data_IF_466228929837
#
_entry.id   IF_466228929837
#
_cell.length_a   1.000
_cell.length_b   1.000
_cell.length_c   1.000
_cell.angle_alpha   90.00
_cell.angle_beta   90.00
_cell.angle_gamma   90.00
#
_symmetry.space_group_name_H-M   'P 1'
#
loop_
_entity.id
_entity.type
_entity.pdbx_description
1 polymer ?
#
# COMPACT_ATOMS: atom_id res chain seq x y z
N UNK A 1 23.20 -6.46 3.67
CA UNK A 1 23.72 -7.66 3.26
C UNK A 1 24.23 -7.96 1.75
N UNK A 2 26.01 -8.34 1.95
CA UNK A 2 26.68 -9.03 1.04
C UNK A 2 26.15 -10.03 0.20
N UNK A 3 26.52 -10.43 -0.99
CA UNK A 3 26.44 -11.84 -1.82
C UNK A 3 27.00 -12.85 -1.06
N UNK A 4 28.25 -12.53 -0.24
CA UNK A 4 28.72 -13.66 0.50
C UNK A 4 28.59 -14.02 1.53
N UNK A 5 27.39 -13.28 2.70
CA UNK A 5 26.44 -13.41 3.87
C UNK A 5 24.84 -14.16 3.58
N UNK A 6 24.65 -13.51 2.08
CA UNK A 6 23.12 -14.31 1.68
C UNK A 6 23.70 -15.96 1.11
N UNK A 7 25.04 -15.74 0.40
CA UNK A 7 25.38 -17.35 -0.14
C UNK A 7 25.32 -18.39 0.95
N UNK A 8 25.82 -18.21 2.54
CA UNK A 8 25.90 -18.82 4.13
C UNK A 8 25.03 -19.12 4.18
N UNK A 9 23.80 -17.82 3.95
CA UNK A 9 22.77 -18.51 4.96
C UNK A 9 21.77 -18.95 4.35
N UNK A 10 21.99 -18.53 2.99
CA UNK A 10 20.97 -19.85 2.26
C UNK A 10 21.65 -21.08 2.29
N UNK A 11 22.70 -21.36 2.15
CA UNK A 11 23.04 -22.87 2.70
C UNK A 11 22.90 -23.45 3.77
N UNK A 12 22.61 -22.42 4.78
CA UNK A 12 22.67 -23.30 6.03
C UNK A 12 20.84 -22.95 5.99
N UNK A 13 19.96 -22.46 5.60
CA UNK A 13 18.75 -22.59 5.73
C UNK A 13 18.29 -23.71 4.46
N UNK A 14 19.23 -24.63 3.52
CA UNK A 14 18.74 -25.54 2.89
C UNK A 14 19.22 -26.59 3.31
N UNK A 15 19.76 -26.83 4.84
CA UNK A 15 20.55 -27.20 5.31
C UNK A 15 21.95 -28.32 5.18
N UNK A 16 22.50 -27.71 3.65
CA UNK A 16 23.82 -27.93 3.39
C UNK A 16 25.17 -28.06 4.42
N UNK A 17 26.02 -28.39 4.34
CA UNK A 17 27.11 -28.56 4.97
C UNK A 17 28.30 -27.82 3.52
N UNK A 18 28.98 -27.24 3.79
CA UNK A 18 29.95 -26.42 2.33
C UNK A 18 30.88 -27.55 1.75
N UNK A 19 30.23 -28.94 1.75
CA UNK A 19 31.43 -29.65 1.62
C UNK A 19 30.15 -30.73 0.22
N UNK A 20 28.79 -30.66 1.01
CA UNK A 20 27.84 -31.14 0.07
C UNK A 20 27.23 -29.83 -1.09
N UNK A 21 27.40 -29.08 -0.94
CA UNK A 21 26.78 -27.52 -1.11
C UNK A 21 27.95 -28.05 -2.34
N UNK A 22 29.36 -27.92 -2.18
CA UNK A 22 30.49 -27.88 -3.25
C UNK A 22 30.29 -29.35 -3.92
N UNK A 23 30.02 -30.31 -3.86
CA UNK A 23 30.07 -31.77 -4.29
C UNK A 23 29.00 -31.59 -5.39
N UNK A 24 27.69 -31.14 -5.20
CA UNK A 24 26.45 -30.84 -5.85
C UNK A 24 26.53 -29.68 -7.05
N UNK A 25 27.60 -29.16 -6.71
CA UNK A 25 27.58 -27.55 -7.73
C UNK A 25 29.20 -27.85 -8.93
N UNK A 26 30.08 -28.99 -8.24
CA UNK A 26 30.97 -29.61 -9.26
C UNK A 26 32.10 -28.55 -8.35
N UNK A 27 32.04 -28.00 -7.46
CA UNK A 27 33.35 -27.53 -7.05
C UNK A 27 34.05 -28.11 -5.70
N UNK A 28 35.15 -27.46 -5.32
CA UNK A 28 35.84 -27.87 -4.00
C UNK A 28 35.36 -27.20 -2.46
N UNK A 29 35.04 -27.57 -1.43
CA UNK A 29 34.52 -27.15 -0.29
C UNK A 29 35.47 -25.53 0.18
N UNK A 30 36.87 -25.78 -0.15
CA UNK A 30 37.76 -24.69 -0.08
C UNK A 30 37.18 -23.24 -0.92
N UNK A 31 36.43 -23.29 -2.50
CA UNK A 31 35.74 -22.91 -3.26
C UNK A 31 34.63 -21.82 -2.55
N UNK A 32 33.58 -22.88 -2.40
CA UNK A 32 32.34 -22.27 -1.60
C UNK A 32 32.69 -21.83 -0.32
N UNK A 33 33.47 -22.22 0.51
CA UNK A 33 34.39 -21.45 1.63
C UNK A 33 34.93 -20.18 1.23
N UNK A 34 35.63 -20.01 0.61
CA UNK A 34 35.75 -18.58 -0.51
C UNK A 34 34.79 -18.06 -0.71
N UNK A 35 33.57 -18.45 -1.22
CA UNK A 35 32.49 -17.65 -1.88
C UNK A 35 31.93 -17.05 -0.37
N UNK A 36 31.40 -17.61 0.55
CA UNK A 36 30.95 -17.33 1.44
C UNK A 36 31.78 -16.24 2.54
N UNK A 37 33.35 -16.26 2.46
CA UNK A 37 34.26 -15.43 3.09
C UNK A 37 34.25 -14.15 2.45
N UNK A 38 33.85 -14.25 1.24
CA UNK A 38 33.94 -12.69 0.09
C UNK A 38 35.46 -12.73 -0.21
N UNK A 39 36.35 -13.87 -0.16
CA UNK A 39 37.57 -13.84 -0.37
C UNK A 39 37.69 -13.85 -2.20
N UNK A 40 36.67 -14.58 -2.50
CA UNK A 40 36.84 -14.94 -4.62
C UNK A 40 35.19 -14.43 -4.54
N UNK A 41 34.52 -13.96 -5.56
CA UNK A 41 33.71 -13.69 -5.96
C UNK A 41 32.80 -14.79 -7.19
N UNK A 42 31.84 -15.47 -6.87
CA UNK A 42 31.18 -16.56 -7.70
C UNK A 42 31.12 -15.77 -9.64
N UNK A 43 31.31 -16.22 -10.32
CA UNK A 43 30.75 -15.64 -11.73
C UNK A 43 29.32 -15.36 -11.98
N UNK A 44 28.57 -15.41 -12.62
CA UNK A 44 27.06 -15.49 -13.33
C UNK A 44 26.72 -16.44 -12.99
N UNK A 45 27.28 -17.97 -14.03
CA UNK A 45 27.01 -19.42 -14.15
C UNK A 45 26.99 -19.61 -12.64
N UNK A 46 27.87 -19.20 -12.09
CA UNK A 46 28.41 -20.04 -10.84
C UNK A 46 26.73 -19.30 -9.64
N UNK A 47 26.82 -18.38 -9.72
CA UNK A 47 25.48 -17.74 -9.00
C UNK A 47 24.29 -18.19 -9.71
N UNK A 48 23.97 -18.53 -11.17
CA UNK A 48 22.78 -19.65 -11.48
C UNK A 48 23.04 -20.89 -10.57
N UNK A 49 23.85 -21.38 -10.71
CA UNK A 49 23.77 -22.78 -10.14
C UNK A 49 23.23 -23.19 -8.45
N UNK A 50 23.76 -22.25 -7.76
CA UNK A 50 24.01 -21.74 -6.33
C UNK A 50 22.30 -21.40 -6.23
N UNK A 51 21.86 -20.56 -6.92
CA UNK A 51 20.65 -19.99 -6.85
C UNK A 51 19.80 -21.63 -7.02
N UNK A 52 19.80 -22.64 -7.98
CA UNK A 52 19.24 -23.57 -8.23
C UNK A 52 19.40 -24.79 -6.92
N UNK A 53 20.66 -24.98 -6.69
CA UNK A 53 20.88 -25.50 -5.35
C UNK A 53 20.11 -25.13 -4.20
N UNK A 54 20.19 -23.97 -3.73
CA UNK A 54 19.47 -23.51 -2.50
C UNK A 54 17.83 -23.23 -3.10
N UNK A 55 17.09 -23.99 -4.53
CA UNK A 55 15.61 -23.38 -3.93
C UNK A 55 15.63 -22.08 -4.02
N UNK A 56 16.36 -21.04 -5.05
CA UNK A 56 16.05 -19.58 -4.52
C UNK A 56 15.95 -19.13 -6.27
N UNK A 57 16.22 -17.69 -6.61
CA UNK A 57 16.10 -16.69 -7.67
C UNK A 57 17.48 -16.11 -7.37
N UNK A 58 18.30 -15.93 -8.75
CA UNK A 58 19.32 -15.00 -8.83
C UNK A 58 19.53 -13.96 -7.76
N UNK A 59 18.17 -13.38 -7.79
CA UNK A 59 17.83 -11.78 -7.13
C UNK A 59 17.62 -11.90 -5.48
N UNK A 60 17.72 -13.49 -5.01
CA UNK A 60 17.72 -14.07 -3.84
C UNK A 60 18.82 -14.16 -3.13
N UNK A 61 20.13 -14.86 -3.94
CA UNK A 61 21.26 -14.76 -3.89
C UNK A 61 22.16 -13.55 -3.70
N UNK A 62 21.38 -12.59 -4.30
CA UNK A 62 22.45 -11.31 -4.48
C UNK A 62 21.80 -10.49 -3.05
N UNK A 63 20.49 -10.29 -3.21
CA UNK A 63 19.87 -9.14 -1.97
C UNK A 63 19.50 -10.13 -0.93
N UNK A 64 19.78 -11.51 -0.55
CA UNK A 64 19.45 -12.03 -0.03
C UNK A 64 17.55 -12.47 0.16
N UNK A 65 17.37 -13.61 0.62
CA UNK A 65 15.96 -13.65 0.79
C UNK A 65 14.55 -13.01 2.21
N UNK A 66 16.14 -12.66 3.37
CA UNK A 66 15.46 -11.94 4.30
C UNK A 66 15.10 -10.76 3.94
N UNK A 67 15.79 -9.92 3.02
CA UNK A 67 15.81 -8.52 2.46
C UNK A 67 14.66 -8.49 1.33
N UNK A 68 15.03 -9.21 0.34
CA UNK A 68 13.67 -9.02 -0.39
C UNK A 68 11.98 -9.54 0.40
N UNK A 69 11.93 -10.84 0.97
CA UNK A 69 10.74 -10.55 1.45
C UNK A 69 10.48 -9.24 2.82
N UNK A 70 11.37 -9.06 3.42
CA UNK A 70 10.72 -7.41 4.03
C UNK A 70 10.96 -6.14 3.59
N UNK A 71 11.17 -6.50 2.25
CA UNK A 71 11.05 -4.93 1.05
C UNK A 71 9.36 -5.40 0.45
N UNK A 72 9.24 -6.45 0.61
CA UNK A 72 8.08 -7.03 -0.01
C UNK A 72 6.56 -6.64 1.08
N UNK A 73 7.40 -7.56 2.33
CA UNK A 73 6.57 -6.89 3.68
C UNK A 73 5.83 -5.58 3.47
N UNK A 74 6.85 -4.58 3.50
CA UNK A 74 7.12 -3.40 3.72
C UNK A 74 6.27 -2.60 2.55
N UNK A 75 6.33 -2.65 1.74
CA UNK A 75 5.35 -2.35 0.23
C UNK A 75 3.96 -2.54 0.49
N UNK A 76 3.61 -4.20 0.98
CA UNK A 76 2.23 -4.59 1.25
C UNK A 76 1.79 -3.62 2.88
N UNK A 77 2.42 -3.38 4.01
CA UNK A 77 1.84 -2.59 4.42
C UNK A 77 1.80 -1.33 4.27
N UNK A 78 2.61 -0.50 3.09
CA UNK A 78 2.51 0.98 3.00
C UNK A 78 1.30 0.84 1.62
N UNK A 79 1.07 -0.41 1.25
CA UNK A 79 -0.26 -0.26 0.27
C UNK A 79 -1.53 -0.27 0.95
N UNK A 80 -1.71 -1.05 2.10
CA UNK A 80 -2.59 -1.37 2.88
C UNK A 80 -3.32 -0.03 3.81
N UNK A 81 -1.86 0.47 4.25
CA UNK A 81 -2.09 1.96 5.11
C UNK A 81 -2.39 2.85 3.72
N UNK A 82 -2.00 2.73 3.08
CA UNK A 82 -2.67 3.68 1.68
C UNK A 82 -4.11 4.05 0.90
N UNK A 83 -4.09 2.54 1.21
CA UNK A 83 -5.38 2.09 1.31
C UNK A 83 -6.56 2.08 2.27
N UNK A 84 -6.25 2.16 3.45
CA UNK A 84 -6.96 1.96 4.60
C UNK A 84 -7.37 3.46 5.49
N UNK A 85 -6.47 4.56 5.54
CA UNK A 85 -6.03 5.71 6.03
C UNK A 85 -7.76 6.60 5.14
N UNK A 86 -7.52 7.14 3.74
CA UNK A 86 -8.29 7.70 3.20
C UNK A 86 -9.80 7.00 3.42
N UNK A 87 -9.48 5.49 2.82
CA UNK A 87 -11.14 5.31 3.33
C UNK A 87 -11.66 4.94 4.14
N UNK A 88 -11.16 5.22 5.54
CA UNK A 88 -11.79 5.64 7.13
C UNK A 88 -12.06 7.03 7.55
N UNK A 89 -11.32 8.30 6.70
CA UNK A 89 -11.00 9.08 6.56
C UNK A 89 -12.85 9.24 5.27
N UNK A 90 -12.87 9.11 4.90
CA UNK A 90 -13.97 9.20 3.58
C UNK A 90 -15.20 8.38 4.62
N UNK A 91 -15.04 7.67 4.90
CA UNK A 91 -16.07 6.85 6.30
C UNK A 91 -16.95 7.84 7.41
N UNK A 92 -15.91 8.55 8.17
CA UNK A 92 -16.22 9.42 8.89
C UNK A 92 -16.89 10.74 8.26
N UNK A 93 -15.73 11.32 7.03
CA UNK A 93 -17.07 12.25 7.00
C UNK A 93 -18.36 12.07 6.33
N UNK A 94 -18.55 10.55 5.73
CA UNK A 94 -20.11 10.39 5.22
C UNK A 94 -20.83 10.07 6.74
N UNK A 95 -20.06 9.65 7.83
CA UNK A 95 -20.58 9.92 9.24
C UNK A 95 -21.27 11.39 9.69
N UNK A 96 -20.51 12.26 9.52
CA UNK A 96 -20.61 13.40 9.61
C UNK A 96 -21.52 14.40 8.55
N UNK A 97 -21.85 14.08 7.74
CA UNK A 97 -23.09 14.38 6.94
C UNK A 97 -24.28 13.75 7.61
N UNK A 98 -24.73 12.63 7.85
CA UNK A 98 -25.53 11.72 8.26
C UNK A 98 -25.80 12.59 9.43
N UNK A 99 -25.39 13.09 10.20
CA UNK A 99 -25.29 13.61 11.43
C UNK A 99 -25.59 15.19 11.05
N UNK A 100 -24.98 15.71 10.61
CA UNK A 100 -25.45 17.13 10.55
C UNK A 100 -26.69 17.14 9.78
N UNK A 101 -27.41 16.08 8.61
CA UNK A 101 -28.59 16.31 8.03
C UNK A 101 -29.55 15.48 9.09
N UNK A 102 -28.93 14.58 10.20
CA UNK A 102 -30.21 14.33 11.26
C UNK A 102 -30.61 15.03 12.39
N UNK A 103 -29.21 15.58 12.89
CA UNK A 103 -29.33 16.35 14.13
C UNK A 103 -29.07 17.98 13.63
N UNK A 104 -29.26 18.34 12.96
CA UNK A 104 -29.45 19.71 12.23
C UNK A 104 -30.29 19.72 10.71
N UNK A 105 -31.13 19.55 10.88
CA UNK A 105 -31.57 19.40 9.68
C UNK A 105 -32.27 21.03 9.63
N UNK A 106 -31.76 21.65 8.09
CA UNK A 106 -31.79 23.08 7.80
C UNK A 106 -32.73 22.70 6.17
N UNK A 107 -33.78 23.39 5.99
CA UNK A 107 -34.60 23.45 4.50
C UNK A 107 -34.05 24.49 3.86
N UNK A 108 -33.86 24.32 2.51
CA UNK A 108 -33.23 25.05 1.87
C UNK A 108 -33.47 26.66 1.74
N UNK A 109 -35.50 26.51 1.74
CA UNK A 109 -35.71 27.72 2.32
C UNK A 109 -35.80 28.71 3.60
N UNK A 110 -35.27 27.68 4.86
CA UNK A 110 -35.23 28.45 6.04
C UNK A 110 -34.73 30.14 5.97
N UNK A 111 -35.44 30.87 6.23
CA UNK A 111 -35.07 32.01 6.82
C UNK A 111 -33.80 32.27 8.27
N UNK A 112 -33.14 33.04 8.03
CA UNK A 112 -32.04 33.08 8.92
C UNK A 112 -32.64 33.78 9.91
N UNK A 113 -33.34 33.86 11.06
CA UNK A 113 -33.65 34.56 12.28
C UNK A 113 -33.11 34.16 13.63
N UNK A 114 -33.16 34.87 14.23
CA UNK A 114 -32.45 34.87 15.99
C UNK A 114 -32.79 33.39 16.04
N UNK A 115 -33.98 32.82 15.91
CA UNK A 115 -34.19 31.47 16.57
C UNK A 115 -33.33 30.90 15.65
N UNK A 116 -33.41 30.45 14.75
CA UNK A 116 -32.64 29.23 13.74
C UNK A 116 -31.22 29.72 13.57
N UNK A 117 -30.53 30.74 13.66
CA UNK A 117 -29.13 31.29 13.67
C UNK A 117 -28.10 30.23 14.32
N UNK A 118 -28.74 29.80 15.80
CA UNK A 118 -27.74 28.83 16.54
C UNK A 118 -27.83 27.29 15.79
N UNK A 119 -28.58 27.05 15.30
CA UNK A 119 -29.18 25.71 14.37
C UNK A 119 -27.71 25.87 12.96
N UNK A 120 -27.96 26.91 12.43
CA UNK A 120 -27.00 27.42 11.16
C UNK A 120 -25.70 27.48 11.52
N UNK A 121 -25.37 28.20 12.39
CA UNK A 121 -24.04 28.08 13.20
C UNK A 121 -23.41 26.71 13.30
N UNK A 122 -24.15 26.37 13.87
CA UNK A 122 -23.62 24.52 14.35
C UNK A 122 -23.24 23.88 13.41
N UNK A 123 -24.50 23.93 12.32
CA UNK A 123 -24.25 22.63 10.99
C UNK A 123 -22.77 23.39 10.25
N UNK A 124 -23.04 24.50 10.17
CA UNK A 124 -21.86 25.37 9.78
C UNK A 124 -19.87 24.96 10.24
N UNK A 125 -20.37 25.03 11.61
CA UNK A 125 -19.04 24.18 12.00
C UNK A 125 -19.04 22.91 11.89
N UNK A 126 -19.76 21.76 11.56
CA UNK A 126 -19.68 20.87 11.21
C UNK A 126 -19.33 20.36 9.68
N UNK A 127 -19.67 21.39 8.45
CA UNK A 127 -19.25 21.56 7.48
C UNK A 127 -18.10 21.74 7.14
N UNK A 128 -17.32 22.44 8.59
CA UNK A 128 -16.22 22.72 8.46
C UNK A 128 -15.47 21.62 8.82
N UNK A 129 -15.72 20.92 9.30
CA UNK A 129 -15.14 19.68 10.60
C UNK A 129 -15.11 18.56 9.06
N UNK A 130 -16.11 18.33 7.90
CA UNK A 130 -16.15 17.61 7.16
C UNK A 130 -15.44 17.67 6.33
N UNK A 131 -14.80 19.33 5.30
CA UNK A 131 -14.40 19.45 4.64
C UNK A 131 -12.69 19.47 5.05
N UNK A 132 -12.52 19.67 6.05
CA UNK A 132 -11.12 19.37 6.49
C UNK A 132 -10.87 17.63 6.73
N UNK A 133 -11.64 16.84 7.03
CA UNK A 133 -11.63 15.71 6.62
C UNK A 133 -11.45 14.62 4.98
N UNK A 134 -11.93 15.61 4.27
CA UNK A 134 -11.83 15.75 2.99
C UNK A 134 -10.10 15.41 2.21
N UNK A 135 -9.97 17.19 2.52
CA UNK A 135 -8.17 17.26 2.62
C UNK A 135 -7.76 16.77 3.05
N UNK A 136 -7.77 15.98 4.22
CA UNK A 136 -6.94 14.90 4.95
C UNK A 136 -6.64 14.05 4.30
N UNK A 137 -8.23 13.58 3.76
CA UNK A 137 -8.25 12.13 2.85
C UNK A 137 -6.96 12.14 1.75
N UNK A 138 -7.80 12.93 0.88
CA UNK A 138 -6.57 13.67 -0.20
C UNK A 138 -5.37 13.84 0.11
N UNK A 139 -4.87 14.47 0.92
CA UNK A 139 -3.37 14.41 1.36
C UNK A 139 -2.68 13.17 1.70
N UNK A 140 -3.83 12.32 2.38
CA UNK A 140 -2.83 10.68 2.71
C UNK A 140 -2.83 10.45 1.50
N UNK A 141 -4.02 10.47 0.70
CA UNK A 141 -3.62 9.10 -0.95
C UNK A 141 -2.62 9.77 -1.28
N UNK A 142 -2.64 11.15 -1.79
CA UNK A 142 -0.88 12.00 -2.44
C UNK A 142 -0.08 11.04 -1.53
N UNK A 143 0.12 11.73 -0.35
CA UNK A 143 1.57 10.99 0.84
C UNK A 143 1.58 9.40 0.66
N UNK A 144 0.53 8.63 0.38
CA UNK A 144 0.70 7.01 0.32
C UNK A 144 1.35 6.66 -1.30
N UNK A 145 0.70 7.30 -2.36
CA UNK A 145 0.84 6.80 -3.54
C UNK A 145 2.63 7.48 -3.73
N UNK A 146 3.22 8.66 -3.08
CA UNK A 146 4.29 9.27 -3.17
C UNK A 146 5.88 8.50 -2.51
N UNK A 147 5.19 7.82 -1.16
CA UNK A 147 5.47 6.27 -0.50
C UNK A 147 5.46 4.81 -1.00
N UNK A 148 4.29 4.45 -2.11
CA UNK A 148 4.59 3.32 -2.83
C UNK A 148 5.53 3.68 -3.97
N UNK A 149 5.57 4.68 -4.37
CA UNK A 149 6.24 4.91 -5.72
C UNK A 149 7.83 4.61 -5.00
N UNK A 150 8.66 5.46 -3.98
CA UNK A 150 9.72 5.37 -3.37
C UNK A 150 10.08 4.07 -3.03
N UNK A 151 8.95 3.15 -2.82
CA UNK A 151 9.71 1.68 -2.40
C UNK A 151 9.43 0.93 -3.75
N UNK A 152 8.45 1.01 -4.64
CA UNK A 152 8.56 0.37 -5.91
C UNK A 152 10.12 -0.10 -6.42
N UNK A 153 11.30 0.75 -7.01
CA UNK A 153 12.21 0.15 -7.37
C UNK A 153 13.14 -1.08 -6.82
N UNK A 154 12.55 -1.21 -5.61
CA UNK A 154 13.46 -2.22 -4.97
C UNK A 154 12.75 -3.52 -4.55
N UNK A 155 11.51 -3.47 -5.27
CA UNK A 155 10.66 -4.50 -5.20
C UNK A 155 10.86 -5.44 -6.40
N UNK A 156 11.31 -6.91 -6.44
CA UNK A 156 11.23 -8.10 -7.21
C UNK A 156 10.98 -9.22 -6.72
N UNK A 157 9.81 -10.21 -7.09
CA UNK A 157 9.40 -9.77 -8.31
C UNK A 157 8.43 -8.76 -8.02
N UNK A 158 8.50 -7.91 -9.53
CA UNK A 158 6.89 -6.72 -9.27
C UNK A 158 5.97 -7.45 -9.04
N UNK A 159 4.86 -6.68 -8.75
CA UNK A 159 3.39 -7.17 -8.62
C UNK A 159 2.87 -7.29 -9.97
N UNK A 160 2.03 -8.49 -10.39
CA UNK A 160 1.67 -8.68 -11.74
C UNK A 160 0.51 -7.58 -12.09
N UNK A 161 0.47 -7.23 -13.18
CA UNK A 161 -0.63 -6.10 -13.78
C UNK A 161 -1.93 -6.66 -12.96
N UNK A 162 -2.19 -8.10 -13.17
CA UNK A 162 -3.55 -9.13 -12.35
C UNK A 162 -3.59 -7.96 -11.09
N UNK A 163 -2.91 -8.83 -10.10
CA UNK A 163 -3.01 -8.14 -8.76
C UNK A 163 -2.87 -6.40 -8.65
N UNK A 164 -2.42 -6.10 -9.50
CA UNK A 164 -2.66 -4.11 -9.51
C UNK A 164 -4.01 -3.85 -9.89
N UNK A 165 -4.42 -4.29 -11.05
CA UNK A 165 -5.71 -3.89 -11.30
C UNK A 165 -7.19 -4.71 -10.57
N UNK A 166 -6.53 -5.63 -9.62
CA UNK A 166 -7.73 -6.49 -9.07
C UNK A 166 -7.56 -4.98 -7.32
N UNK A 167 -6.29 -4.42 -7.35
CA UNK A 167 -6.30 -3.88 -6.13
C UNK A 167 -6.75 -2.49 -6.24
N UNK A 168 -6.78 -2.09 -7.62
CA UNK A 168 -7.88 -0.67 -8.14
C UNK A 168 -9.01 -0.85 -8.17
N UNK A 169 -9.37 -2.09 -8.37
CA UNK A 169 -11.29 -2.40 -8.77
C UNK A 169 -11.72 -2.72 -7.23
N UNK A 170 -11.15 -3.67 -6.08
CA UNK A 170 -11.26 -3.41 -5.21
C UNK A 170 -11.26 -2.03 -3.95
N UNK A 171 -10.15 -1.24 -4.76
CA UNK A 171 -10.36 -0.04 -3.91
C UNK A 171 -11.61 1.25 -4.21
N UNK A 172 -11.91 1.12 -5.53
CA UNK A 172 -13.09 1.97 -6.17
C UNK A 172 -14.19 1.15 -5.84
N UNK A 173 -14.34 -0.01 -5.95
CA UNK A 173 -15.06 -0.71 -5.00
C UNK A 173 -15.71 -0.75 -3.65
N UNK A 174 -14.56 -0.22 -2.65
CA UNK A 174 -14.90 0.00 -1.19
C UNK A 174 -15.22 1.54 -1.23
N UNK A 175 -14.73 2.13 -2.03
CA UNK A 175 -15.32 3.43 -1.37
C UNK A 175 -16.14 3.65 -2.35
N UNK A 176 -17.13 3.24 -3.18
CA UNK A 176 -18.84 3.48 -3.53
C UNK A 176 -19.36 2.52 -2.48
N UNK A 177 -19.07 1.41 -1.80
CA UNK A 177 -19.58 0.75 -0.91
C UNK A 177 -19.74 1.62 0.37
N UNK A 178 -18.94 2.31 0.73
CA UNK A 178 -18.84 3.34 1.78
C UNK A 178 -19.57 4.49 1.57
N UNK A 179 -19.79 4.93 0.29
CA UNK A 179 -20.51 6.65 0.06
C UNK A 179 -21.73 6.31 -0.53
N UNK A 180 -22.11 5.21 -1.02
CA UNK A 180 -23.49 4.94 -2.14
C UNK A 180 -24.79 5.00 -0.60
N UNK A 181 -24.54 4.41 0.58
CA UNK A 181 -25.55 4.22 1.22
C UNK A 181 -25.87 5.88 1.92
N UNK A 182 -24.76 6.86 2.12
CA UNK A 182 -25.06 8.13 2.44
C UNK A 182 -25.43 8.66 1.48
N UNK A 183 -25.15 9.04 0.29
CA UNK A 183 -25.91 9.71 -0.11
C UNK A 183 -27.40 9.79 -1.11
N UNK A 184 -28.14 8.88 -0.12
CA UNK A 184 -29.35 8.30 -0.15
C UNK A 184 -30.55 9.37 0.57
N UNK A 185 -29.46 9.47 1.82
CA UNK A 185 -29.93 10.12 2.98
C UNK A 185 -29.64 12.23 3.02
N UNK A 186 -28.80 12.39 1.85
CA UNK A 186 -28.49 13.23 2.00
C UNK A 186 -29.23 14.23 0.96
N UNK A 187 -29.90 15.41 1.70
CA UNK A 187 -30.99 16.73 0.57
C UNK A 187 -30.12 17.10 -0.02
N UNK A 188 -28.70 17.88 0.40
CA UNK A 188 -28.28 18.67 -0.30
C UNK A 188 -27.03 18.34 -1.07
N UNK A 189 -26.38 16.91 -1.13
CA UNK A 189 -25.54 16.25 -2.07
C UNK A 189 -26.50 15.21 -2.85
N UNK A 190 -26.13 15.83 -4.09
CA UNK A 190 -26.34 14.68 -5.68
C UNK A 190 -25.40 13.26 -5.24
N UNK A 191 -26.15 12.34 -5.93
CA UNK A 191 -25.17 11.00 -6.02
C UNK A 191 -23.73 11.30 -6.64
N UNK A 192 -23.77 12.16 -7.52
CA UNK A 192 -22.83 12.68 -8.35
C UNK A 192 -21.81 13.24 -7.73
N UNK A 193 -22.18 14.29 -6.71
CA UNK A 193 -21.13 15.09 -5.66
C UNK A 193 -20.21 13.97 -5.19
N UNK A 194 -20.78 13.04 -4.49
CA UNK A 194 -20.30 11.83 -3.91
C UNK A 194 -19.56 10.91 -4.38
N UNK A 195 -19.74 10.85 -6.01
CA UNK A 195 -18.67 10.35 -6.97
C UNK A 195 -17.62 11.34 -7.40
N UNK A 196 -17.79 12.24 -7.35
CA UNK A 196 -16.49 13.24 -7.35
C UNK A 196 -15.55 13.33 -6.41
N UNK A 197 -15.93 13.46 -4.81
CA UNK A 197 -15.09 13.09 -3.80
C UNK A 197 -14.61 11.96 -3.77
N UNK A 198 -15.43 11.02 -4.65
CA UNK A 198 -14.37 9.84 -4.55
C UNK A 198 -13.24 9.49 -5.61
N UNK A 199 -13.70 10.72 -6.54
CA UNK A 199 -12.56 10.37 -7.46
C UNK A 199 -11.06 11.38 -7.25
N UNK A 200 -11.48 12.45 -6.39
CA UNK A 200 -10.60 13.31 -5.88
C UNK A 200 -9.66 12.77 -4.95
N UNK A 201 -10.64 12.11 -4.44
CA UNK A 201 -9.44 11.24 -3.02
C UNK A 201 -8.81 9.95 -3.22
N UNK A 202 -9.24 9.17 -4.60
CA UNK A 202 -8.64 8.03 -5.35
C UNK A 202 -8.11 8.40 -6.51
N UNK A 203 -8.10 9.25 -7.19
CA UNK A 203 -7.75 9.20 -8.45
C UNK A 203 -5.70 9.14 -8.00
N UNK A 204 -5.62 9.79 -7.45
CA UNK A 204 -3.75 9.29 -7.26
C UNK A 204 -3.44 8.43 -7.52
N UNK A 205 -4.17 7.21 -6.62
CA UNK A 205 -3.74 6.25 -6.53
C UNK A 205 -4.21 5.31 -7.78
N UNK A 206 -5.14 5.52 -8.37
CA UNK A 206 -5.29 5.28 -9.83
C UNK A 206 -4.43 4.97 -10.85
N UNK A 207 -3.91 6.88 -10.78
CA UNK A 207 -3.03 7.15 -11.86
C UNK A 207 -1.78 6.55 -11.55
N UNK A 208 -1.36 5.86 -10.43
CA UNK A 208 -0.07 5.79 -10.12
C UNK A 208 0.25 3.74 -9.97
N UNK A 209 -1.16 3.12 -10.40
CA UNK A 209 -0.94 1.93 -10.76
C UNK A 209 -1.71 1.51 -12.04
#
# INVERSE_FOLDING_TARGET
MTVHQNLRDLRQISGLTQEEAASRVGLTRQAISGYESGRRQPDMDMLLKLAELYHTDLLGVVYGRGSAQKKMRRFQIAALVTFLVPLLLTLMHSCLILFANTCFPVAGDMLITEATRPLIETRLAVIGAWELLEGLAQAASFAGCILLAVLLPGLTPLPSMKHSLLFVLAFLLGGIAVTLPFSAFDPCYSRADYMLILLHTFLPVVLLW
#
